data_IF_635194707799
#
_entry.id   IF_635194707799
#
_cell.length_a   1.000
_cell.length_b   1.000
_cell.length_c   1.000
_cell.angle_alpha   90.00
_cell.angle_beta   90.00
_cell.angle_gamma   90.00
#
_symmetry.space_group_name_H-M   'P 1'
#
loop_
_entity.id
_entity.type
_entity.pdbx_description
1 polymer ?
#
# COMPACT_ATOMS: atom_id res chain seq x y z
N UNK A 1 -12.59 6.58 0.74
CA UNK A 1 -12.29 5.25 1.59
C UNK A 1 -12.17 3.69 0.78
N UNK A 2 -13.08 3.53 0.65
CA UNK A 2 -13.07 1.41 0.13
C UNK A 2 -11.97 1.89 -1.07
N UNK A 3 -12.54 3.31 -2.25
CA UNK A 3 -11.87 2.79 -3.57
C UNK A 3 -10.17 3.36 -3.46
N UNK A 4 -9.42 3.84 -2.19
CA UNK A 4 -8.56 4.51 -1.91
C UNK A 4 -7.47 3.15 -1.60
N UNK A 5 -8.51 2.51 -0.76
CA UNK A 5 -7.57 1.57 -0.19
C UNK A 5 -7.38 0.36 -1.07
N UNK A 6 -8.79 -0.45 -2.14
CA UNK A 6 -8.79 -0.94 -3.27
C UNK A 6 -7.86 -0.45 -4.39
N UNK A 7 -7.34 0.74 -4.36
CA UNK A 7 -6.25 1.08 -5.30
C UNK A 7 -4.84 0.84 -4.65
N UNK A 8 -4.82 1.52 -3.26
CA UNK A 8 -3.50 0.65 -2.73
C UNK A 8 -3.02 -0.33 -2.68
N UNK A 9 -3.92 -1.25 -2.63
CA UNK A 9 -3.99 -2.84 -2.48
C UNK A 9 -3.23 -3.15 -3.95
N UNK A 10 -4.08 -2.82 -4.80
CA UNK A 10 -3.88 -3.22 -6.32
C UNK A 10 -2.42 -2.67 -6.77
N UNK A 11 -1.55 -1.38 -6.37
CA UNK A 11 -0.75 -0.57 -6.74
C UNK A 11 0.66 -1.77 -5.72
N UNK A 12 0.39 -2.06 -4.57
CA UNK A 12 0.86 -2.87 -3.67
C UNK A 12 1.70 -4.11 -4.35
N UNK A 13 0.39 -4.78 -5.11
CA UNK A 13 0.41 -6.12 -5.94
C UNK A 13 1.32 -5.84 -7.23
N UNK A 14 1.21 -4.81 -8.13
CA UNK A 14 1.36 -4.43 -8.82
C UNK A 14 3.02 -4.20 -8.57
N UNK A 15 3.43 -3.70 -7.78
CA UNK A 15 5.01 -3.49 -7.25
C UNK A 15 5.57 -4.61 -6.63
N UNK A 16 5.01 -5.54 -5.93
CA UNK A 16 5.19 -6.85 -5.78
C UNK A 16 5.57 -7.61 -6.98
N UNK A 17 4.78 -7.83 -8.13
CA UNK A 17 4.64 -8.54 -9.11
C UNK A 17 6.13 -8.32 -10.19
N UNK A 18 6.15 -7.09 -10.37
CA UNK A 18 7.84 -6.20 -10.97
C UNK A 18 8.79 -6.95 -10.71
N UNK A 19 8.99 -8.07 -9.53
CA UNK A 19 10.47 -8.78 -9.12
C UNK A 19 11.44 -8.39 -8.46
N UNK A 20 11.29 -7.09 -8.38
CA UNK A 20 12.42 -5.80 -8.01
C UNK A 20 12.22 -5.56 -6.33
N UNK A 21 11.04 -5.26 -6.02
CA UNK A 21 10.67 -5.70 -4.21
C UNK A 21 10.58 -6.94 -4.15
N UNK A 22 11.82 -7.80 -3.19
CA UNK A 22 11.02 -8.75 -2.74
C UNK A 22 10.91 -8.19 -1.64
N UNK A 23 9.60 -8.92 -0.85
CA UNK A 23 9.17 -8.72 0.70
C UNK A 23 10.06 -8.79 1.82
N UNK A 24 10.87 -9.80 1.22
CA UNK A 24 12.24 -10.28 2.33
C UNK A 24 13.22 -8.82 2.88
N UNK A 25 13.44 -8.04 2.06
CA UNK A 25 14.15 -6.71 2.48
C UNK A 25 13.33 -5.78 3.26
N UNK A 26 12.28 -6.19 3.90
CA UNK A 26 11.73 -4.51 4.89
C UNK A 26 10.88 -3.58 4.12
N UNK A 27 10.11 -2.63 4.16
CA UNK A 27 10.42 -1.48 3.47
C UNK A 27 11.32 -0.66 3.11
N UNK A 28 11.90 -0.45 2.33
CA UNK A 28 13.06 -0.07 1.68
C UNK A 28 12.39 1.59 1.67
N UNK A 29 13.08 2.70 1.73
CA UNK A 29 12.77 4.04 1.42
C UNK A 29 12.14 4.37 -0.18
N UNK A 30 12.91 3.21 -1.50
CA UNK A 30 12.61 3.70 -2.40
C UNK A 30 11.51 2.63 -2.64
N UNK A 31 10.74 1.60 -2.12
CA UNK A 31 9.66 1.39 -1.86
C UNK A 31 8.36 2.34 -1.85
N UNK A 32 8.59 2.58 -0.25
CA UNK A 32 7.27 3.64 -0.48
C UNK A 32 7.05 5.21 -1.34
N UNK A 33 8.97 5.15 -2.02
CA UNK A 33 8.55 6.65 -2.80
C UNK A 33 7.81 6.57 -4.66
N UNK A 34 8.02 4.67 -4.27
CA UNK A 34 7.74 4.47 -5.51
C UNK A 34 6.19 3.85 -5.87
N UNK A 35 5.76 3.71 -4.63
CA UNK A 35 4.21 3.49 -4.62
C UNK A 35 3.69 5.16 -4.37
N UNK A 36 4.12 5.72 -3.90
CA UNK A 36 3.82 7.41 -4.28
C UNK A 36 3.90 7.60 -5.10
N UNK A 37 4.53 7.04 -6.39
CA UNK A 37 4.44 7.88 -7.86
C UNK A 37 3.51 7.05 -8.39
N UNK A 38 3.29 5.89 -8.12
CA UNK A 38 2.22 4.94 -8.83
C UNK A 38 0.74 5.69 -8.82
N UNK A 39 0.48 6.06 -7.05
CA UNK A 39 -0.66 6.42 -6.53
C UNK A 39 -1.10 7.76 -7.06
N UNK A 40 -0.17 8.63 -7.41
CA UNK A 40 0.14 9.97 -7.52
C UNK A 40 -0.54 10.04 -9.19
N UNK A 41 -0.13 8.56 -10.02
CA UNK A 41 -0.36 8.55 -11.19
C UNK A 41 -2.25 8.00 -11.44
N UNK A 42 -2.21 7.20 -10.60
CA UNK A 42 -3.92 6.57 -10.57
C UNK A 42 -4.89 7.36 -10.34
N UNK A 43 -4.17 8.02 -8.99
CA UNK A 43 -5.27 9.18 -8.09
C UNK A 43 -4.42 10.70 -7.90
N UNK A 44 -4.27 11.19 -9.49
CA UNK A 44 -3.67 12.53 -8.91
C UNK A 44 -4.19 13.96 -8.52
N UNK A 45 -5.73 13.32 -7.93
CA UNK A 45 -6.34 14.45 -7.27
C UNK A 45 -6.53 13.85 -5.73
N UNK A 46 -6.48 12.65 -5.56
CA UNK A 46 -6.56 12.21 -3.93
C UNK A 46 -5.69 13.38 -3.41
N UNK A 47 -6.36 13.38 -2.36
CA UNK A 47 -5.31 14.36 -1.15
C UNK A 47 -4.54 13.68 -0.29
N UNK A 48 -4.05 12.46 -0.91
CA UNK A 48 -2.81 11.09 -0.45
C UNK A 48 -1.93 11.95 0.23
N UNK A 49 -1.10 13.19 -0.34
CA UNK A 49 -0.12 13.91 0.03
C UNK A 49 -0.39 14.83 1.56
N UNK A 50 -1.72 15.22 1.80
CA UNK A 50 -1.92 16.50 2.52
C UNK A 50 -2.84 15.42 3.80
N UNK A 51 -3.68 14.59 3.37
CA UNK A 51 -4.90 14.02 4.36
C UNK A 51 -4.17 12.55 5.24
N UNK A 52 -3.38 11.67 4.50
CA UNK A 52 -2.94 10.13 4.84
C UNK A 52 -1.50 10.03 4.35
N UNK A 53 -0.89 9.69 5.42
CA UNK A 53 0.22 8.97 5.83
C UNK A 53 0.63 7.35 5.43
N UNK A 54 0.69 7.56 4.24
CA UNK A 54 0.88 6.20 3.08
C UNK A 54 1.25 4.96 4.31
N UNK A 55 2.47 4.90 4.98
CA UNK A 55 2.93 4.34 6.03
C UNK A 55 1.14 3.80 7.26
N UNK A 56 0.84 4.70 7.33
CA UNK A 56 -0.91 4.42 8.63
C UNK A 56 -1.59 3.66 7.60
N UNK A 57 -1.84 4.17 6.45
CA UNK A 57 -2.70 3.51 5.68
C UNK A 57 -2.14 1.57 5.52
N UNK A 58 -0.67 1.47 5.04
CA UNK A 58 -0.24 -0.02 5.02
C UNK A 58 -0.12 -0.87 5.94
N UNK A 59 -0.21 -0.03 7.55
CA UNK A 59 -0.17 -0.37 8.97
C UNK A 59 -2.06 -1.03 9.01
N UNK A 60 -2.72 0.13 8.78
CA UNK A 60 -3.48 -0.27 9.14
C UNK A 60 -4.59 -1.64 8.58
N UNK A 61 -4.41 -1.32 6.93
CA UNK A 61 -4.42 -2.70 6.28
C UNK A 61 -3.65 -4.07 6.73
N UNK A 62 -1.97 -3.99 7.01
CA UNK A 62 -1.62 -5.25 7.86
C UNK A 62 -2.62 -5.69 8.69
N UNK A 63 -2.66 -4.47 9.66
CA UNK A 63 -3.53 -5.17 11.15
C UNK A 63 -4.89 -5.82 10.85
N UNK A 64 -5.44 -5.15 9.90
CA UNK A 64 -6.89 -5.90 9.62
C UNK A 64 -7.09 -7.34 8.73
N UNK A 65 -5.92 -6.79 7.66
CA UNK A 65 -6.06 -8.52 7.42
C UNK A 65 -5.13 -9.57 8.32
N UNK A 66 -4.49 -9.16 9.61
CA UNK A 66 -4.01 -10.24 10.55
C UNK A 66 -5.24 -10.65 11.11
N UNK A 67 -6.43 -9.93 11.47
CA UNK A 67 -7.57 -9.96 12.51
C UNK A 67 -8.53 -11.25 11.55
N UNK A 68 -8.68 -10.81 10.11
CA UNK A 68 -9.30 -11.64 9.19
C UNK A 68 -8.35 -13.25 8.99
N UNK A 69 -7.16 -13.12 9.10
CA UNK A 69 -6.45 -14.40 9.30
C UNK A 69 -6.52 -15.14 10.16
N UNK A 70 -6.74 -14.32 11.26
CA UNK A 70 -7.04 -15.03 12.92
C UNK A 70 -7.95 -15.26 13.17
N UNK A 71 -9.15 -15.14 12.70
CA UNK A 71 -10.58 -15.55 12.67
C UNK A 71 -10.24 -16.70 11.73
N UNK A 72 -10.10 -17.03 10.71
CA UNK A 72 -9.95 -17.76 9.65
C UNK A 72 -9.05 -19.35 10.31
N UNK A 73 -8.05 -19.42 11.15
CA UNK A 73 -6.74 -20.21 11.32
C UNK A 73 -7.25 -20.58 12.74
#
# INVERSE_FOLDING_TARGET
>A
VLEEDVTLVACIVDLYNVEIYNVNTGFKADYLNELERMLEKVLPHAMLKAKYNLELMIRTLKNDWAIIYYMLS
#
